data_IF_610623050907
#
_entry.id   IF_610623050907
#
_cell.length_a   1.000
_cell.length_b   1.000
_cell.length_c   1.000
_cell.angle_alpha   90.00
_cell.angle_beta   90.00
_cell.angle_gamma   90.00
#
_symmetry.space_group_name_H-M   'P 1'
#
loop_
_entity.id
_entity.type
_entity.pdbx_description
1 polymer ?
#
# COMPACT_ATOMS: atom_id res chain seq x y z
N UNK A 1 -2.83 22.22 9.19
CA UNK A 1 -1.52 20.79 8.91
C UNK A 1 -2.29 20.26 8.06
N UNK A 2 -2.04 19.70 7.19
CA UNK A 2 -2.16 19.22 5.89
C UNK A 2 -3.40 17.80 6.69
N UNK A 3 -4.26 17.92 6.20
CA UNK A 3 -4.98 16.48 6.49
C UNK A 3 -4.45 15.31 6.19
N UNK A 4 -4.47 13.87 7.37
CA UNK A 4 -3.78 12.56 7.03
C UNK A 4 -4.19 12.01 5.39
N UNK A 5 -5.27 12.46 5.36
CA UNK A 5 -5.56 11.74 3.74
C UNK A 5 -5.24 11.86 2.32
N UNK A 6 -4.39 13.19 2.26
CA UNK A 6 -3.60 13.77 1.62
C UNK A 6 -2.20 13.34 1.60
N UNK A 7 -2.13 12.28 2.38
CA UNK A 7 -0.80 12.27 2.44
C UNK A 7 -0.54 10.27 1.69
N UNK A 8 -2.09 9.91 2.26
CA UNK A 8 -2.29 8.18 1.87
C UNK A 8 -2.86 8.15 0.29
N UNK A 9 -3.14 9.30 0.16
CA UNK A 9 -3.51 9.43 -1.28
C UNK A 9 -2.63 9.58 -2.25
N UNK A 10 -1.53 10.16 -1.80
CA UNK A 10 -0.64 10.54 -2.60
C UNK A 10 0.11 9.35 -2.68
N UNK A 11 0.98 8.65 -1.71
CA UNK A 11 1.78 7.32 -1.90
C UNK A 11 0.40 5.94 -2.64
N UNK A 12 -0.58 6.18 -2.52
CA UNK A 12 -1.72 5.11 -2.72
C UNK A 12 -0.78 5.23 -4.50
N UNK A 13 -1.08 6.69 -5.01
CA UNK A 13 -1.18 7.29 -6.04
C UNK A 13 -0.08 6.82 -6.68
N UNK A 14 1.31 7.15 -5.79
CA UNK A 14 2.54 6.77 -6.21
C UNK A 14 3.43 5.28 -6.12
N UNK A 15 2.75 4.38 -5.66
CA UNK A 15 2.53 3.27 -5.32
C UNK A 15 1.78 2.91 -6.59
N UNK A 16 0.75 2.95 -6.96
CA UNK A 16 0.18 2.41 -8.18
C UNK A 16 0.67 2.64 -10.08
N UNK A 17 1.06 4.28 -9.76
CA UNK A 17 2.19 4.11 -11.12
C UNK A 17 3.33 3.30 -11.41
N UNK A 18 3.56 2.45 -10.27
CA UNK A 18 4.82 1.57 -10.11
C UNK A 18 3.93 -0.23 -10.88
N UNK A 19 2.75 0.00 -10.74
CA UNK A 19 1.78 -1.51 -11.74
C UNK A 19 2.00 -1.94 -10.34
N UNK A 20 2.01 -1.90 -9.18
CA UNK A 20 1.47 -2.83 -7.62
C UNK A 20 0.65 -1.92 -6.39
N UNK A 21 -0.26 -2.76 -6.02
CA UNK A 21 -0.77 -2.46 -4.73
C UNK A 21 -0.67 -1.88 -3.87
N UNK A 22 -0.66 -0.54 -3.40
CA UNK A 22 -0.46 0.15 -2.25
C UNK A 22 -0.46 -0.78 -0.89
N UNK A 23 0.37 -0.74 -0.14
CA UNK A 23 -0.29 -1.09 1.45
C UNK A 23 0.04 0.49 2.11
N UNK A 24 -0.82 1.33 2.97
CA UNK A 24 -0.57 2.50 3.85
C UNK A 24 -1.36 2.34 4.58
N UNK A 25 -1.41 2.14 6.50
CA UNK A 25 0.69 2.69 6.27
C UNK A 25 1.39 1.18 5.91
N UNK A 26 2.44 1.61 5.44
CA UNK A 26 3.73 0.23 5.42
C UNK A 26 3.70 -0.51 6.29
N UNK A 27 3.46 -1.72 6.46
CA UNK A 27 3.71 -2.59 7.95
C UNK A 27 4.43 -4.25 7.43
N UNK A 28 4.87 -4.52 8.54
CA UNK A 28 5.33 -6.14 8.86
C UNK A 28 4.55 -7.34 8.70
N UNK A 29 3.13 -7.03 8.84
CA UNK A 29 2.40 -7.78 9.23
C UNK A 29 1.50 -8.39 7.70
N UNK A 30 1.96 -8.25 6.55
CA UNK A 30 1.21 -8.25 5.45
C UNK A 30 2.55 -9.66 4.35
N UNK A 31 1.80 -10.93 3.86
CA UNK A 31 2.55 -11.71 3.77
C UNK A 31 1.90 -12.27 2.63
N UNK A 32 2.77 -13.05 1.77
CA UNK A 32 3.03 -13.85 0.37
C UNK A 32 1.75 -14.84 1.04
N UNK A 33 0.97 -15.05 0.57
CA UNK A 33 -0.32 -16.11 0.92
C UNK A 33 -1.66 -15.32 1.74
N UNK A 34 -1.46 -14.16 1.53
CA UNK A 34 -2.84 -13.70 2.62
C UNK A 34 -4.05 -13.74 1.78
N UNK A 35 -5.47 -14.18 1.85
CA UNK A 35 -6.50 -13.52 1.31
C UNK A 35 -7.20 -12.57 1.84
N UNK A 36 -7.37 -11.98 1.05
CA UNK A 36 -8.09 -10.41 1.21
C UNK A 36 -10.06 -10.81 0.70
N UNK A 37 -10.80 -10.04 1.31
CA UNK A 37 -12.29 -10.10 1.02
C UNK A 37 -12.00 -8.26 0.70
N UNK A 38 -12.32 -7.84 -0.93
CA UNK A 38 -12.09 -6.89 -1.41
C UNK A 38 -13.52 -5.93 -1.56
N UNK A 39 -13.67 -4.72 -1.50
CA UNK A 39 -14.74 -4.13 -2.52
C UNK A 39 -14.29 -4.07 -4.08
N UNK A 40 -15.09 -4.12 -5.05
CA UNK A 40 -14.84 -4.32 -6.51
C UNK A 40 -15.15 -2.84 -6.87
N UNK A 41 -16.43 -3.16 -6.37
CA UNK A 41 -17.54 -1.92 -7.33
C UNK A 41 -18.67 -1.73 -6.38
N UNK A 42 -19.53 -0.81 -6.23
CA UNK A 42 -20.81 -0.07 -5.22
C UNK A 42 -21.48 0.43 -6.47
N UNK A 43 -22.50 -0.56 -6.79
CA UNK A 43 -23.47 0.64 -7.58
C UNK A 43 -24.01 2.09 -6.90
N UNK A 44 -23.86 1.99 -6.06
CA UNK A 44 -24.27 3.33 -5.42
C UNK A 44 -22.78 3.74 -4.67
N UNK A 45 -22.03 5.15 -4.52
CA UNK A 45 -21.00 5.65 -3.97
C UNK A 45 -20.89 5.24 -2.34
N UNK A 46 -21.30 4.19 -1.99
CA UNK A 46 -21.66 4.07 -0.61
C UNK A 46 -19.98 4.49 0.17
N UNK A 47 -18.80 4.97 -0.25
CA UNK A 47 -17.65 4.92 0.19
C UNK A 47 -16.89 3.74 0.81
N UNK A 48 -17.45 2.48 0.26
CA UNK A 48 -16.44 1.08 0.43
C UNK A 48 -15.59 1.01 -0.22
N UNK A 49 -15.76 1.53 -1.32
CA UNK A 49 -14.35 1.40 -2.86
C UNK A 49 -12.82 1.34 -1.79
N UNK A 50 -12.53 -0.11 -2.17
CA UNK A 50 -11.19 0.07 -1.67
C UNK A 50 -11.12 -0.69 -0.39
N UNK A 51 -11.67 -0.89 0.21
CA UNK A 51 -11.98 -0.94 1.47
C UNK A 51 -11.88 -2.74 1.50
N UNK A 52 -10.96 -3.66 2.35
CA UNK A 52 -10.47 -5.04 2.37
C UNK A 52 -10.65 -5.46 3.46
N UNK A 53 -10.88 -6.54 3.86
CA UNK A 53 -10.40 -7.77 5.10
C UNK A 53 -10.17 -8.90 5.04
N UNK A 54 -9.36 -9.28 6.16
CA UNK A 54 -8.41 -10.21 6.05
C UNK A 54 -9.41 -11.66 6.02
N UNK A 55 -9.06 -12.87 5.44
CA UNK A 55 -10.10 -13.71 5.55
C UNK A 55 -8.92 -15.11 6.14
N UNK A 56 -7.86 -15.19 5.34
CA UNK A 56 -6.80 -16.47 5.92
C UNK A 56 -5.66 -15.84 5.34
N UNK A 57 -4.48 -17.36 5.39
CA UNK A 57 -3.77 -17.36 4.90
C UNK A 57 -3.28 -18.93 3.39
N UNK A 58 -3.10 -18.85 2.77
CA UNK A 58 -2.76 -19.37 1.91
C UNK A 58 -0.92 -20.09 2.28
N UNK A 59 -0.95 -21.36 2.71
CA UNK A 59 0.88 -21.83 2.36
C UNK A 59 1.83 -21.83 1.31
N UNK A 60 1.98 -20.72 0.73
CA UNK A 60 2.92 -20.79 -0.55
C UNK A 60 4.73 -20.90 -0.52
N UNK A 61 4.47 -21.31 0.57
CA UNK A 61 6.41 -21.87 0.46
C UNK A 61 6.69 -22.70 -0.73
N UNK A 62 5.80 -23.76 -0.78
CA UNK A 62 6.36 -24.78 -1.63
C UNK A 62 6.91 -24.37 -2.91
N UNK A 63 5.34 -23.62 -3.41
CA UNK A 63 5.74 -23.01 -4.76
C UNK A 63 6.67 -22.13 -5.01
N UNK A 64 6.80 -21.13 -3.58
CA UNK A 64 8.22 -20.02 -3.77
C UNK A 64 9.33 -21.02 -3.88
N UNK A 65 9.85 -21.75 -3.03
CA UNK A 65 11.00 -22.37 -2.79
C UNK A 65 11.17 -23.34 -3.99
N UNK A 66 9.93 -24.06 -5.06
CA UNK A 66 10.23 -24.89 -6.30
C UNK A 66 10.53 -23.85 -7.40
N UNK A 67 10.15 -22.50 -7.19
CA UNK A 67 10.37 -21.34 -8.33
C UNK A 67 11.61 -21.12 -7.78
N UNK A 68 12.01 -20.55 -6.88
CA UNK A 68 13.12 -20.58 -6.54
C UNK A 68 14.12 -21.48 -6.89
N UNK A 69 14.45 -22.64 -6.96
CA UNK A 69 15.69 -24.01 -7.48
C UNK A 69 15.46 -23.62 -8.85
N UNK A 70 14.37 -23.55 -9.81
CA UNK A 70 14.29 -23.78 -10.90
C UNK A 70 14.52 -22.28 -11.77
N UNK A 71 15.19 -20.87 -10.83
CA UNK A 71 15.09 -19.88 -12.06
C UNK A 71 16.53 -19.62 -12.24
N UNK A 72 16.99 -19.04 -13.57
CA UNK A 72 18.13 -18.70 -13.25
C UNK A 72 18.98 -17.62 -12.71
N UNK A 73 20.12 -18.29 -12.47
CA UNK A 73 21.07 -16.93 -11.07
C UNK A 73 22.20 -16.31 -12.16
N UNK A 74 22.42 -15.14 -12.26
CA UNK A 74 23.72 -14.72 -13.00
C UNK A 74 24.70 -14.11 -11.64
N UNK A 75 25.62 -14.13 -12.49
CA UNK A 75 26.91 -13.69 -11.34
C UNK A 75 26.60 -12.35 -11.02
N UNK A 76 27.54 -11.51 -9.41
CA UNK A 76 27.39 -10.43 -9.37
C UNK A 76 28.22 -9.71 -10.25
N UNK A 77 27.77 -8.53 -10.61
CA UNK A 77 28.53 -7.22 -11.38
C UNK A 77 29.92 -6.71 -10.76
N UNK A 78 30.40 -7.47 -11.63
CA UNK A 78 32.39 -6.82 -10.96
C UNK A 78 32.50 -5.42 -11.66
N UNK A 79 32.76 -4.70 -10.28
CA UNK A 79 33.06 -3.05 -10.37
C UNK A 79 34.70 -3.30 -10.50
N UNK A 80 34.99 -2.07 -11.48
CA UNK A 80 36.33 -1.89 -11.03
C UNK A 80 36.87 -0.81 -10.15
N UNK A 81 38.72 -0.71 -9.84
CA UNK A 81 38.92 0.18 -8.36
C UNK A 81 38.54 0.86 -8.62
N UNK A 82 37.63 1.86 -9.76
CA UNK A 82 37.14 3.29 -9.56
C UNK A 82 35.73 3.06 -9.26
N UNK A 83 34.72 1.70 -9.25
CA UNK A 83 33.37 1.71 -8.93
C UNK A 83 32.73 1.47 -10.47
N UNK A 84 32.96 1.86 -11.44
CA UNK A 84 32.73 1.48 -12.49
C UNK A 84 32.28 0.08 -13.30
N UNK A 85 31.19 0.00 -13.78
CA UNK A 85 31.05 -1.81 -13.93
C UNK A 85 31.74 -2.51 -15.79
N UNK A 86 32.30 -3.30 -14.89
CA UNK A 86 33.60 -3.72 -16.22
C UNK A 86 33.18 -4.47 -17.29
N UNK A 87 33.67 -4.46 -18.24
CA UNK A 87 33.08 -4.71 -19.57
C UNK A 87 33.49 -6.27 -19.72
N UNK A 88 34.40 -6.93 -19.16
CA UNK A 88 34.39 -8.18 -18.90
C UNK A 88 33.63 -9.19 -17.60
N UNK A 89 32.63 -9.19 -18.26
CA UNK A 89 31.39 -10.10 -17.05
C UNK A 89 31.08 -10.88 -17.70
N UNK A 90 30.48 -12.45 -16.32
CA UNK A 90 30.21 -13.57 -17.25
C UNK A 90 29.11 -13.57 -17.97
N UNK A 91 29.00 -14.23 -18.85
CA UNK A 91 27.81 -13.92 -19.84
C UNK A 91 26.61 -15.31 -20.03
N UNK A 92 27.05 -15.74 -19.27
CA UNK A 92 26.15 -17.56 -18.57
C UNK A 92 25.48 -17.31 -17.28
N UNK A 93 24.45 -17.79 -16.80
CA UNK A 93 24.07 -18.28 -16.00
C UNK A 93 24.82 -19.21 -15.01
N UNK A 94 24.88 -18.76 -13.62
CA UNK A 94 25.53 -19.54 -12.40
C UNK A 94 24.87 -20.87 -12.27
N UNK A 95 25.45 -21.60 -12.15
CA UNK A 95 24.79 -23.30 -12.27
C UNK A 95 24.22 -23.56 -10.90
N UNK A 96 22.98 -23.73 -10.95
CA UNK A 96 21.86 -23.59 -9.91
C UNK A 96 22.56 -23.89 -8.74
N UNK A 97 22.61 -23.32 -7.83
CA UNK A 97 23.03 -23.94 -5.95
C UNK A 97 22.27 -24.53 -5.53
N UNK A 98 22.49 -25.54 -4.37
CA UNK A 98 21.72 -26.30 -3.28
C UNK A 98 20.66 -25.76 -3.57
N UNK A 99 19.56 -26.94 -3.31
CA UNK A 99 18.14 -26.20 -2.96
C UNK A 99 18.07 -25.25 -1.42
N UNK A 100 17.42 -24.66 -1.27
CA UNK A 100 17.83 -23.76 -0.08
C UNK A 100 15.97 -24.31 0.64
N UNK A 101 16.08 -24.22 1.81
CA UNK A 101 15.46 -24.74 2.64
C UNK A 101 14.02 -23.05 3.31
N UNK A 102 14.94 -21.53 3.20
CA UNK A 102 14.97 -20.54 3.12
C UNK A 102 14.32 -19.54 1.83
N UNK A 103 13.43 -18.69 2.27
CA UNK A 103 12.77 -18.14 0.97
C UNK A 103 13.84 -16.96 0.73
N UNK A 104 14.73 -16.97 -0.58
CA UNK A 104 15.21 -15.68 -0.86
C UNK A 104 14.58 -14.73 -1.17
N UNK A 105 14.55 -13.26 -0.64
CA UNK A 105 14.15 -12.13 -1.12
C UNK A 105 15.11 -11.26 -2.20
N UNK A 106 14.71 -10.63 -2.71
CA UNK A 106 15.43 -10.23 -4.46
C UNK A 106 15.49 -8.88 -4.12
N UNK A 107 16.25 -7.93 -4.70
CA UNK A 107 16.83 -6.92 -4.74
C UNK A 107 15.61 -6.53 -5.94
N UNK A 108 15.24 -5.34 -5.67
CA UNK A 108 14.25 -4.49 -6.71
C UNK A 108 15.06 -3.10 -6.82
N UNK A 109 14.75 -2.13 -7.65
CA UNK A 109 14.99 -1.00 -7.87
C UNK A 109 13.51 -0.61 -8.55
N UNK A 110 13.12 0.37 -7.91
CA UNK A 110 12.04 1.02 -8.25
C UNK A 110 12.55 2.60 -8.87
N UNK A 111 12.04 3.25 -9.92
CA UNK A 111 12.40 4.38 -10.44
C UNK A 111 12.26 4.98 -9.41
N UNK A 112 12.67 6.16 -8.65
CA UNK A 112 12.44 7.54 -8.11
C UNK A 112 11.11 8.02 -8.59
N UNK A 113 9.99 7.81 -7.90
CA UNK A 113 8.97 8.92 -7.64
C UNK A 113 8.69 10.11 -6.94
N UNK A 114 8.61 11.01 -8.03
CA UNK A 114 9.14 12.51 -7.51
C UNK A 114 7.11 12.63 -7.75
N UNK A 115 6.65 13.24 -6.91
CA UNK A 115 5.12 13.58 -6.76
C UNK A 115 4.99 15.09 -6.65
N UNK A 116 4.69 16.11 -7.63
CA UNK A 116 4.62 17.12 -7.63
C UNK A 116 3.48 17.46 -7.30
N UNK A 117 3.07 18.21 -6.14
CA UNK A 117 2.04 19.15 -6.09
C UNK A 117 1.60 20.68 -5.78
N UNK A 118 1.22 21.14 -6.53
CA UNK A 118 0.96 22.73 -6.37
C UNK A 118 -0.33 22.93 -5.98
N UNK A 119 -0.37 23.72 -4.91
CA UNK A 119 -1.21 23.76 -4.61
C UNK A 119 -1.95 25.61 -4.16
N UNK A 120 -2.69 25.92 -5.08
CA UNK A 120 -2.86 27.04 -5.71
C UNK A 120 -3.93 27.66 -4.34
N UNK A 121 -3.57 28.41 -3.26
CA UNK A 121 -4.48 29.11 -2.65
C UNK A 121 -4.76 30.48 -2.70
N UNK A 122 -5.67 30.59 -3.34
CA UNK A 122 -6.23 32.17 -3.54
C UNK A 122 -7.42 32.44 -2.64
N UNK A 123 -7.16 33.47 -1.86
CA UNK A 123 -7.63 33.80 -0.60
C UNK A 123 -8.19 35.01 -1.23
N UNK A 124 -10.16 35.48 -0.77
CA UNK A 124 -10.85 35.49 -1.33
C UNK A 124 -10.99 37.10 -1.20
N UNK A 125 -9.96 37.40 0.10
CA UNK A 125 -9.58 39.47 0.75
C UNK A 125 -8.01 39.44 -0.13
N UNK A 126 -7.57 38.55 -1.07
CA UNK A 126 -6.27 38.97 -1.94
C UNK A 126 -6.40 39.76 -3.08
N UNK A 127 -7.99 39.26 -3.90
CA UNK A 127 -8.05 40.25 -4.81
C UNK A 127 -8.74 41.37 -4.72
N UNK A 128 -8.50 41.70 -3.34
CA UNK A 128 -9.19 43.84 -3.01
C UNK A 128 -7.44 43.87 -3.01
N UNK A 129 -6.34 43.20 -2.65
CA UNK A 129 -4.84 43.58 -2.22
C UNK A 129 -3.86 43.54 -3.16
N UNK A 130 -4.31 42.57 -4.41
CA UNK A 130 -3.15 42.39 -5.21
C UNK A 130 -2.27 41.13 -4.64
N UNK A 131 -2.14 40.68 -3.31
CA UNK A 131 -1.35 39.65 -2.95
C UNK A 131 -2.06 38.22 -3.14
N UNK A 132 -1.30 37.59 -4.10
CA UNK A 132 -1.83 35.68 -4.45
C UNK A 132 -0.76 35.26 -4.09
N UNK A 133 -0.85 34.34 -2.79
CA UNK A 133 0.07 33.63 -2.54
C UNK A 133 0.02 32.21 -3.36
N UNK A 134 0.47 32.08 -4.00
CA UNK A 134 1.30 30.83 -4.91
C UNK A 134 2.21 29.78 -3.72
N UNK A 135 1.92 28.68 -3.46
CA UNK A 135 2.79 27.96 -2.58
C UNK A 135 2.56 26.55 -3.71
N UNK A 136 4.07 26.56 -4.04
CA UNK A 136 3.81 25.10 -4.35
C UNK A 136 4.63 24.19 -3.30
N UNK A 137 4.22 23.34 -3.04
CA UNK A 137 4.56 21.85 -2.45
C UNK A 137 4.92 20.79 -3.66
N UNK A 138 6.55 20.30 -3.57
CA UNK A 138 6.79 19.03 -3.92
C UNK A 138 6.78 18.23 -3.14
N UNK A 139 6.52 17.28 -3.00
CA UNK A 139 6.95 15.66 -1.90
C UNK A 139 7.39 14.88 -3.12
N UNK A 140 8.70 14.29 -2.70
CA UNK A 140 9.14 13.26 -3.40
C UNK A 140 9.15 12.16 -2.03
N UNK A 141 9.25 10.80 -2.57
CA UNK A 141 8.60 9.87 -2.00
C UNK A 141 10.30 9.01 -2.38
N UNK A 142 10.84 8.75 -2.28
CA UNK A 142 12.69 7.56 -2.66
C UNK A 142 12.16 6.12 -1.58
N UNK A 143 12.24 5.11 -2.33
CA UNK A 143 12.12 3.70 -1.89
C UNK A 143 13.77 3.72 -2.53
N UNK A 144 15.06 3.68 -1.47
CA UNK A 144 15.89 3.40 -2.11
C UNK A 144 16.62 1.87 -1.91
N UNK A 145 16.20 1.19 -1.17
CA UNK A 145 16.29 -0.61 -1.63
C UNK A 145 15.03 -0.87 -1.05
N UNK A 146 14.49 -1.80 -2.36
CA UNK A 146 13.51 -2.31 -2.24
C UNK A 146 13.61 -4.19 -2.55
N UNK A 147 13.00 -4.95 -2.01
CA UNK A 147 13.13 -6.62 -1.71
C UNK A 147 11.80 -6.83 -2.37
N UNK A 148 12.06 -7.90 -2.54
CA UNK A 148 10.57 -8.91 -3.27
C UNK A 148 10.70 -10.22 -3.20
N UNK A 149 9.84 -11.45 -2.73
CA UNK A 149 9.39 -12.38 -2.58
C UNK A 149 7.95 -12.46 -2.66
N UNK A 150 7.91 -13.96 -3.70
CA UNK A 150 6.44 -14.26 -4.16
C UNK A 150 6.57 -15.85 -4.84
N UNK A 151 5.15 -16.10 -4.75
CA UNK A 151 5.31 -17.08 -5.54
C UNK A 151 4.79 -16.82 -7.44
N UNK A 152 4.43 -17.63 -7.87
CA UNK A 152 3.97 -17.45 -9.71
C UNK A 152 2.46 -17.13 -9.42
N UNK A 153 2.17 -16.88 -10.34
CA UNK A 153 0.95 -16.17 -10.27
C UNK A 153 -0.34 -17.48 -10.71
N UNK A 154 0.47 -18.16 -11.64
CA UNK A 154 -0.63 -19.31 -12.33
C UNK A 154 -0.37 -20.38 -10.84
N UNK A 155 0.61 -20.42 -10.43
CA UNK A 155 0.58 -21.38 -9.40
C UNK A 155 -0.06 -21.52 -7.94
N UNK A 156 0.04 -19.88 -7.41
CA UNK A 156 -0.93 -19.74 -6.67
C UNK A 156 -2.18 -19.75 -7.09
N UNK A 157 -2.90 -19.09 -7.67
CA UNK A 157 -4.31 -19.66 -8.44
C UNK A 157 -4.89 -21.05 -8.56
N UNK A 158 -4.19 -21.99 -9.00
CA UNK A 158 -4.18 -22.93 -8.80
C UNK A 158 -4.25 -23.68 -7.06
N UNK A 159 -3.28 -23.45 -6.17
CA UNK A 159 -3.15 -23.47 -4.90
C UNK A 159 -4.62 -22.79 -4.61
N UNK A 160 -4.85 -21.93 -4.40
CA UNK A 160 -6.46 -21.37 -4.19
C UNK A 160 -7.24 -22.06 -4.07
N UNK A 161 -7.70 -22.10 -5.67
CA UNK A 161 -9.00 -23.07 -6.16
C UNK A 161 -9.20 -24.46 -5.81
N UNK A 162 -7.48 -25.35 -5.08
CA UNK A 162 -7.85 -26.45 -4.30
C UNK A 162 -7.83 -26.24 -2.99
N UNK A 163 -7.58 -25.00 -2.32
CA UNK A 163 -7.58 -24.82 -0.75
C UNK A 163 -9.55 -24.33 -0.64
N UNK A 164 -9.97 -23.66 -1.57
CA UNK A 164 -10.95 -23.42 -1.33
C UNK A 164 -12.29 -24.33 -1.28
N UNK A 165 -11.24 -25.61 -2.19
CA UNK A 165 -12.22 -26.97 -2.41
C UNK A 165 -12.32 -27.88 -1.23
N UNK A 166 -11.33 -27.44 -0.78
CA UNK A 166 -11.53 -28.35 0.92
C UNK A 166 -12.56 -27.92 1.65
N UNK A 167 -13.09 -28.61 2.26
CA UNK A 167 -14.06 -28.76 3.34
C UNK A 167 -13.61 -27.65 4.68
N UNK A 168 -12.72 -27.97 5.04
CA UNK A 168 -12.28 -26.92 5.92
C UNK A 168 -11.76 -25.77 5.57
N UNK A 169 -11.74 -25.17 4.78
CA UNK A 169 -11.55 -23.94 3.70
C UNK A 169 -12.55 -23.56 3.15
N UNK A 170 -13.85 -24.07 2.91
CA UNK A 170 -14.33 -23.61 1.50
C UNK A 170 -15.23 -22.46 2.20
N UNK A 171 -15.65 -22.34 3.67
CA UNK A 171 -16.48 -21.31 3.87
C UNK A 171 -15.31 -19.94 3.44
N UNK A 172 -14.38 -19.71 3.75
CA UNK A 172 -13.65 -18.89 3.60
C UNK A 172 -13.52 -18.44 2.21
N UNK A 173 -14.15 -19.14 1.13
CA UNK A 173 -14.51 -18.66 -0.29
C UNK A 173 -15.66 -18.16 -0.48
N UNK A 174 -16.88 -18.13 0.33
CA UNK A 174 -17.91 -17.96 0.06
C UNK A 174 -18.44 -16.24 0.49
N UNK A 175 -19.01 -16.13 -0.55
CA UNK A 175 -19.77 -14.22 -0.38
C UNK A 175 -20.48 -13.97 1.08
N UNK A 176 -21.50 -15.12 1.14
CA UNK A 176 -21.91 -14.95 2.43
C UNK A 176 -20.94 -14.73 3.49
N UNK A 177 -19.85 -15.61 4.05
CA UNK A 177 -19.10 -15.65 5.13
C UNK A 177 -18.26 -14.31 4.91
N UNK A 178 -17.44 -13.99 3.44
CA UNK A 178 -16.64 -12.58 3.08
C UNK A 178 -17.31 -11.61 3.49
N UNK A 179 -18.96 -11.66 3.27
CA UNK A 179 -20.06 -10.04 3.37
C UNK A 179 -19.90 -9.93 4.45
N UNK A 180 -20.03 -11.24 5.78
CA UNK A 180 -20.53 -11.17 7.01
C UNK A 180 -19.30 -10.77 8.05
N UNK A 181 -17.81 -11.06 7.73
CA UNK A 181 -16.84 -10.94 8.30
C UNK A 181 -16.85 -9.11 7.72
N UNK A 182 -16.72 -8.99 6.84
CA UNK A 182 -16.95 -7.01 6.20
C UNK A 182 -17.86 -6.25 7.53
N UNK A 183 -19.21 -7.06 7.08
CA UNK A 183 -20.04 -6.35 7.94
C UNK A 183 -19.43 -6.22 9.53
N UNK A 184 -19.04 -6.98 10.02
CA UNK A 184 -18.71 -6.61 11.58
C UNK A 184 -16.90 -6.02 11.49
N UNK A 185 -16.48 -6.31 10.90
CA UNK A 185 -15.01 -5.99 10.70
C UNK A 185 -15.03 -4.12 10.43
N UNK A 186 -15.48 -3.59 9.42
CA UNK A 186 -15.69 -2.56 8.27
C UNK A 186 -16.60 -1.87 8.15
N UNK A 187 -17.66 -2.30 7.61
CA UNK A 187 -18.63 -1.52 7.75
C UNK A 187 -20.11 -2.63 7.23
N UNK A 188 -21.24 -2.28 7.97
CA UNK A 188 -22.45 -2.72 7.81
C UNK A 188 -22.76 -2.53 6.24
N UNK A 189 -22.71 -2.15 5.52
CA UNK A 189 -23.34 -1.63 4.06
C UNK A 189 -23.28 -2.30 3.26
N UNK A 190 -21.72 -2.80 3.25
CA UNK A 190 -22.17 -4.00 2.92
C UNK A 190 -23.07 -5.33 2.73
N UNK A 191 -24.06 -5.01 3.73
CA UNK A 191 -25.02 -6.17 3.53
C UNK A 191 -26.09 -5.65 2.75
N UNK A 192 -26.19 -4.21 2.39
CA UNK A 192 -27.22 -3.42 1.82
C UNK A 192 -27.56 -3.93 0.40
N UNK A 193 -29.56 -4.33 0.05
CA UNK A 193 -29.81 -4.90 -1.17
C UNK A 193 -30.64 -3.95 -1.80
N UNK A 194 -30.81 -4.18 -2.76
CA UNK A 194 -31.61 -3.59 -4.47
C UNK A 194 -32.67 -4.44 -4.28
N UNK A 195 -33.93 -4.51 -4.81
CA UNK A 195 -34.40 -4.65 -5.72
C UNK A 195 -34.47 -4.78 -6.87
N UNK A 196 -34.10 -5.53 -7.85
CA UNK A 196 -33.61 -5.55 -9.26
C UNK A 196 -35.93 -5.60 -9.79
N UNK A 197 -35.65 -4.29 -10.52
CA UNK A 197 -37.25 -3.87 -11.02
C UNK A 197 -37.80 -4.98 -12.01
N UNK A 198 -37.12 -5.63 -12.99
CA UNK A 198 -37.31 -6.26 -13.94
C UNK A 198 -37.50 -7.75 -13.23
N UNK A 199 -36.43 -8.10 -12.51
CA UNK A 199 -36.62 -9.85 -11.82
C UNK A 199 -37.29 -9.68 -10.57
N UNK A 200 -37.94 -8.61 -9.73
CA UNK A 200 -38.21 -8.48 -8.51
C UNK A 200 -37.32 -8.76 -7.14
N UNK A 201 -35.90 -9.35 -7.82
CA UNK A 201 -35.11 -10.44 -6.77
C UNK A 201 -34.14 -9.04 -6.41
N UNK A 202 -33.69 -10.04 -4.85
CA UNK A 202 -33.24 -8.70 -4.45
C UNK A 202 -31.79 -9.40 -4.43
N UNK A 203 -30.71 -8.53 -4.68
CA UNK A 203 -29.28 -8.83 -5.07
C UNK A 203 -28.56 -7.10 -4.29
N UNK A 204 -27.25 -7.87 -3.65
CA UNK A 204 -26.29 -6.85 -3.13
C UNK A 204 -25.59 -5.66 -3.54
N UNK A 205 -25.95 -4.56 -3.28
CA UNK A 205 -25.24 -3.33 -3.98
C UNK A 205 -23.58 -3.57 -3.79
N UNK A 206 -23.19 -3.86 -3.06
CA UNK A 206 -21.70 -3.87 -3.15
C UNK A 206 -21.05 -5.30 -3.88
N UNK A 207 -20.44 -5.62 -4.95
CA UNK A 207 -19.64 -6.73 -4.99
C UNK A 207 -18.45 -6.84 -4.37
N UNK A 208 -17.83 -8.26 -4.37
CA UNK A 208 -16.71 -8.71 -3.07
C UNK A 208 -16.28 -9.03 -4.03
N UNK A 209 -14.84 -9.01 -3.78
CA UNK A 209 -13.75 -10.30 -4.85
C UNK A 209 -13.26 -10.85 -4.21
N UNK A 210 -12.48 -11.88 -3.79
CA UNK A 210 -11.26 -12.15 -3.34
C UNK A 210 -9.69 -11.95 -4.15
N UNK A 211 -8.96 -11.52 -3.01
CA UNK A 211 -7.56 -11.27 -3.34
C UNK A 211 -6.62 -12.04 -2.47
N UNK A 212 -5.62 -12.41 -3.42
CA UNK A 212 -4.54 -13.59 -2.85
C UNK A 212 -3.39 -12.93 -3.17
N UNK A 213 -2.71 -12.54 -2.21
CA UNK A 213 -1.55 -11.49 -2.50
C UNK A 213 0.08 -12.96 -2.86
N UNK A 214 0.21 -12.59 -3.87
CA UNK A 214 1.24 -13.50 -4.53
C UNK A 214 2.33 -13.11 -4.53
N UNK A 215 2.99 -11.86 -4.69
CA UNK A 215 3.89 -10.87 -4.18
C UNK A 215 3.90 -10.02 -3.09
N UNK A 216 5.10 -9.44 -2.59
CA UNK A 216 5.10 -8.51 -1.56
C UNK A 216 6.20 -7.95 -1.84
N UNK A 217 6.35 -6.41 -1.62
CA UNK A 217 7.43 -5.54 -2.08
C UNK A 217 7.65 -4.52 -0.59
N UNK A 218 8.63 -4.96 -0.52
CA UNK A 218 9.61 -4.82 0.90
C UNK A 218 10.33 -3.75 0.84
N UNK A 219 10.53 -3.18 2.00
CA UNK A 219 12.10 -1.96 2.42
C UNK A 219 12.21 -1.63 3.69
N UNK A 220 13.52 -1.30 3.95
CA UNK A 220 14.10 -1.13 5.12
C UNK A 220 14.28 0.27 5.35
N UNK A 221 14.28 1.09 4.33
CA UNK A 221 14.82 2.74 4.12
C UNK A 221 13.59 3.46 3.49
N UNK A 222 12.95 4.76 3.78
CA UNK A 222 11.90 5.46 3.32
C UNK A 222 12.36 6.80 3.20
N UNK A 223 12.40 7.45 2.31
CA UNK A 223 13.41 8.74 2.27
C UNK A 223 12.17 9.71 1.38
N UNK A 224 11.98 10.93 2.40
CA UNK A 224 10.56 11.61 1.68
C UNK A 224 11.49 13.26 2.19
N UNK A 225 11.58 13.42 0.98
CA UNK A 225 11.68 14.67 0.49
C UNK A 225 10.43 15.83 0.09
N UNK A 226 10.41 16.92 0.91
CA UNK A 226 8.89 18.03 0.67
C UNK A 226 10.14 19.39 0.73
N UNK A 227 9.49 20.04 -0.56
CA UNK A 227 10.11 21.40 -0.99
C UNK A 227 9.07 22.16 -1.00
N UNK A 228 9.23 23.33 -0.07
CA UNK A 228 7.94 24.48 -0.19
C UNK A 228 8.88 25.77 -0.45
N UNK A 229 8.11 25.74 -1.69
CA UNK A 229 8.44 27.34 -2.55
C UNK A 229 7.11 28.25 -2.28
N UNK A 230 7.54 29.51 -1.76
CA UNK A 230 6.66 30.24 -1.37
C UNK A 230 6.80 31.64 -2.43
N UNK A 231 6.57 31.92 -3.83
CA UNK A 231 6.46 33.54 -4.30
C UNK A 231 6.03 34.47 -3.23
N UNK A 232 6.43 35.09 -2.35
CA UNK A 232 6.30 36.30 -1.81
C UNK A 232 6.44 37.42 -2.75
N UNK A 233 4.96 37.86 -3.54
CA UNK A 233 5.14 39.08 -3.69
C UNK A 233 6.25 40.62 -2.85
N UNK A 234 6.26 41.61 -3.75
CA UNK A 234 6.96 42.75 -2.97
C UNK A 234 6.66 43.02 -2.16
N UNK A 235 7.38 42.92 -0.91
CA UNK A 235 6.21 42.91 0.31
C UNK A 235 6.97 42.78 1.90
N UNK A 236 7.50 43.70 2.51
CA UNK A 236 7.95 44.34 3.78
C UNK A 236 8.27 42.70 5.02
N UNK A 237 9.70 42.97 4.80
CA UNK A 237 10.31 41.81 5.45
C UNK A 237 9.69 41.87 7.18
N UNK A 238 9.12 41.51 8.13
CA UNK A 238 8.88 41.06 9.64
C UNK A 238 9.69 40.54 10.00
N UNK A 239 10.62 40.93 11.24
CA UNK A 239 11.45 40.21 11.73
C UNK A 239 10.63 39.08 12.51
N UNK A 240 10.91 37.81 12.74
CA UNK A 240 10.72 36.78 13.53
C UNK A 240 11.58 36.54 14.35
N UNK A 241 11.11 37.10 15.92
CA UNK A 241 12.12 36.43 17.28
C UNK A 241 12.23 35.24 17.54
N UNK A 242 13.28 34.70 17.30
CA UNK A 242 13.18 33.24 18.80
C UNK A 242 13.96 32.02 17.62
N UNK A 243 14.62 32.15 16.46
CA UNK A 243 15.19 30.74 16.45
C UNK A 243 15.59 30.06 17.46
N UNK A 244 15.36 29.57 18.45
CA UNK A 244 15.67 28.38 19.45
C UNK A 244 17.11 27.33 18.62
N UNK A 245 17.85 27.04 19.30
CA UNK A 245 18.43 26.25 18.63
C UNK A 245 18.06 24.65 18.77
N UNK A 246 18.62 23.87 18.31
CA UNK A 246 18.11 22.61 18.15
C UNK A 246 19.05 21.59 19.74
N UNK A 247 17.95 21.20 20.31
CA UNK A 247 18.64 20.65 21.59
C UNK A 247 19.50 19.29 21.21
N UNK A 248 20.87 18.55 22.08
CA UNK A 248 21.56 17.58 21.44
C UNK A 248 20.93 16.49 22.30
N UNK A 249 21.44 15.46 20.53
CA UNK A 249 20.73 14.06 20.95
C UNK A 249 20.79 13.17 22.80
N UNK A 250 19.70 12.93 23.08
CA UNK A 250 19.55 11.76 24.03
C UNK A 250 19.89 10.67 23.75
N UNK A 251 20.27 9.71 23.85
CA UNK A 251 20.29 8.32 23.56
C UNK A 251 19.11 7.74 24.35
N UNK A 252 18.65 7.01 22.95
CA UNK A 252 16.98 6.44 23.21
C UNK A 252 17.30 5.22 24.03
N UNK A 253 16.97 4.70 24.89
CA UNK A 253 17.00 2.98 25.71
C UNK A 253 15.51 2.19 24.75
N UNK A 254 16.71 1.42 24.52
CA UNK A 254 16.22 0.20 24.73
C UNK A 254 14.57 0.16 24.22
N UNK A 255 13.70 0.58 22.72
CA UNK A 255 12.98 -0.20 22.37
C UNK A 255 12.74 -0.52 20.93
N UNK A 256 12.35 -1.61 20.59
CA UNK A 256 12.61 -2.41 19.13
C UNK A 256 12.34 -1.12 18.27
N UNK A 257 13.84 -0.73 17.45
CA UNK A 257 14.45 0.22 17.15
C UNK A 257 14.35 0.71 15.66
N UNK A 258 13.60 1.98 15.56
CA UNK A 258 13.27 3.06 14.46
C UNK A 258 14.43 3.59 14.20
N UNK A 259 15.06 3.72 13.25
CA UNK A 259 16.21 4.76 13.32
C UNK A 259 15.67 5.75 12.57
N UNK A 260 15.19 7.13 13.23
CA UNK A 260 14.96 8.09 12.35
C UNK A 260 15.48 9.35 12.26
N UNK A 261 15.97 9.57 10.74
CA UNK A 261 16.74 10.66 10.81
C UNK A 261 16.49 11.92 10.28
N UNK A 262 15.82 13.05 10.71
CA UNK A 262 15.27 14.17 10.25
C UNK A 262 15.94 14.74 10.14
N UNK A 263 16.84 15.99 9.34
CA UNK A 263 17.44 16.47 8.57
C UNK A 263 16.43 17.80 8.45
N UNK A 264 16.25 18.91 9.29
CA UNK A 264 15.70 20.22 8.17
C UNK A 264 16.89 21.23 7.56
N UNK A 265 16.73 21.39 6.57
CA UNK A 265 17.47 23.10 6.23
C UNK A 265 16.81 23.60 5.55
N UNK A 266 17.15 24.87 6.24
CA UNK A 266 16.21 26.78 6.32
C UNK A 266 17.39 27.01 5.61
N UNK A 267 17.08 27.55 4.07
CA UNK A 267 17.51 28.22 3.15
C UNK A 267 16.77 29.62 3.22
N UNK A 268 17.52 30.54 3.25
CA UNK A 268 17.25 32.01 3.60
C UNK A 268 16.83 32.49 2.28
N UNK A 269 16.04 32.55 1.69
CA UNK A 269 15.59 33.01 0.33
C UNK A 269 14.05 31.79 -0.34
N UNK A 270 13.04 31.95 0.56
CA UNK A 270 11.66 31.56 -0.09
C UNK A 270 11.17 30.14 -0.20
N UNK A 271 12.65 29.04 0.00
CA UNK A 271 12.33 27.76 -0.26
C UNK A 271 12.94 27.11 0.91
N UNK A 272 11.65 26.11 1.73
CA UNK A 272 11.90 25.31 2.61
C UNK A 272 12.21 24.10 2.33
N UNK A 273 13.18 22.80 2.93
CA UNK A 273 13.41 21.86 2.50
C UNK A 273 13.28 21.06 3.04
N UNK A 274 12.51 19.62 3.78
CA UNK A 274 12.75 19.27 4.70
C UNK A 274 13.03 18.09 4.14
N UNK A 275 13.66 17.33 4.64
CA UNK A 275 14.31 15.52 4.33
C UNK A 275 14.03 14.60 5.16
N UNK A 276 13.34 13.96 5.10
CA UNK A 276 13.30 12.66 6.18
C UNK A 276 13.46 11.66 5.43
N UNK A 277 14.21 10.49 6.75
CA UNK A 277 14.80 9.56 6.02
C UNK A 277 14.73 8.58 7.36
N UNK A 278 13.86 7.47 6.98
CA UNK A 278 13.38 6.16 7.91
C UNK A 278 14.26 5.37 7.97
N UNK A 279 14.88 4.64 8.56
CA UNK A 279 15.49 3.29 8.72
C UNK A 279 14.40 2.29 9.57
N UNK A 280 14.42 1.06 8.89
CA UNK A 280 13.62 0.38 9.79
C UNK A 280 14.21 -1.09 10.15
N UNK A 281 14.10 -1.52 11.60
CA UNK A 281 15.23 -3.07 11.59
C UNK A 281 14.53 -4.22 11.05
N UNK A 282 12.91 -4.08 10.78
CA UNK A 282 12.74 -5.20 10.11
C UNK A 282 11.82 -4.40 8.92
N UNK A 283 11.61 -5.13 7.64
CA UNK A 283 10.97 -4.90 6.04
C UNK A 283 9.81 -4.63 6.43
N UNK A 284 9.49 -3.62 5.79
CA UNK A 284 8.26 -3.17 5.95
C UNK A 284 7.37 -3.38 4.88
N UNK A 285 6.33 -3.94 4.90
CA UNK A 285 5.74 -4.33 3.16
C UNK A 285 5.18 -2.91 2.96
N UNK A 286 5.18 -1.82 1.66
CA UNK A 286 5.05 -0.90 1.32
C UNK A 286 3.38 -1.34 -0.36
N UNK A 287 3.95 -2.17 -0.94
CA UNK A 287 2.91 -2.73 -1.60
C UNK A 287 2.90 -4.35 -1.98
N UNK A 288 1.79 -4.60 -3.11
CA UNK A 288 1.75 -6.50 -3.36
C UNK A 288 1.22 -6.06 -4.63
N UNK A 289 1.16 -7.77 -5.26
CA UNK A 289 0.63 -7.96 -6.39
C UNK A 289 -0.62 -8.95 -6.12
N UNK A 290 -1.23 -9.23 -6.04
CA UNK A 290 -2.31 -10.08 -5.95
C UNK A 290 -3.26 -10.63 -7.42
N UNK A 291 -3.49 -11.69 -7.21
CA UNK A 291 -4.43 -12.73 -8.15
C UNK A 291 -5.50 -12.53 -8.00
N UNK A 292 -7.00 -12.00 -8.36
CA UNK A 292 -7.96 -11.58 -7.95
C UNK A 292 -9.07 -12.71 -8.76
N UNK A 293 -10.42 -12.69 -7.52
CA UNK A 293 -11.17 -14.27 -8.23
C UNK A 293 -12.68 -13.62 -8.18
N UNK A 294 -13.56 -13.40 -8.69
CA UNK A 294 -14.79 -12.96 -8.53
C UNK A 294 -15.49 -13.87 -7.20
N UNK A 295 -16.47 -13.31 -6.29
CA UNK A 295 -17.07 -13.83 -5.36
C UNK A 295 -18.66 -14.21 -5.82
N UNK A 296 -19.10 -15.49 -6.54
CA UNK A 296 -20.71 -15.56 -6.67
C UNK A 296 -21.75 -14.84 -5.46
N UNK A 297 -22.14 -14.15 -6.00
CA UNK A 297 -22.76 -13.50 -5.01
C UNK A 297 -23.97 -14.88 -4.18
N UNK A 298 -24.50 -14.44 -3.35
CA UNK A 298 -24.88 -15.27 -1.88
C UNK A 298 -26.14 -14.65 -2.13
N UNK A 299 -26.98 -15.33 -1.87
CA UNK A 299 -28.66 -14.75 -1.77
C UNK A 299 -29.03 -13.81 -0.70
N UNK A 300 -28.86 -12.79 -0.65
CA UNK A 300 -29.38 -12.58 0.30
C UNK A 300 -30.51 -12.82 1.79
N UNK A 301 -29.68 -12.54 2.83
CA UNK A 301 -30.80 -13.71 3.87
C UNK A 301 -32.25 -12.65 4.23
N UNK A 302 -32.88 -12.47 3.68
CA UNK A 302 -34.46 -12.23 3.30
C UNK A 302 -34.41 -11.80 5.05
N UNK A 303 -34.43 -11.01 5.52
CA UNK A 303 -34.23 -10.35 6.84
C UNK A 303 -36.22 -10.61 7.08
N UNK A 304 -35.89 -12.14 7.61
CA UNK A 304 -37.85 -12.21 8.52
C UNK A 304 -38.09 -11.24 8.81
N UNK A 305 -39.21 -10.74 8.24
CA UNK A 305 -40.26 -10.02 8.52
C UNK A 305 -40.62 -10.35 10.38
N UNK A 306 -40.16 -9.41 10.87
CA UNK A 306 -40.52 -9.82 12.40
C UNK A 306 -42.03 -10.47 12.88
N UNK A 307 -42.59 -12.00 12.81
CA UNK A 307 -43.83 -12.18 13.11
C UNK A 307 -44.25 -11.65 14.23
N UNK A 308 -45.25 -10.81 13.42
CA UNK A 308 -46.07 -9.55 14.39
C UNK A 308 -46.70 -10.69 15.58
N UNK A 309 -46.83 -10.57 16.57
CA UNK A 309 -47.38 -11.27 17.80
C UNK A 309 -48.77 -11.36 17.55
N UNK A 310 -49.41 -12.65 16.94
CA UNK A 310 -50.86 -13.10 16.69
C UNK A 310 -51.26 -12.88 18.45
N UNK A 311 -51.95 -12.09 18.73
CA UNK A 311 -52.64 -12.44 19.96
C UNK A 311 -51.93 -10.98 21.13
N UNK A 312 -52.63 -10.46 20.94
CA UNK A 312 -53.23 -9.39 21.96
C UNK A 312 -54.29 -8.59 22.31
N UNK A 313 -55.03 -9.28 22.84
CA UNK A 313 -56.54 -9.48 23.01
C UNK A 313 -57.06 -8.99 24.43
#
# INVERSE_FOLDING_TARGET
>A
MPRSEDIAQAWNEAIERLGIQPVYPPTEDFYVGDLWAVVESSEKDVGLLRKSVWLGRLDLRPHILETAASRPVFTETKFDGNGAVTLAQERFEEPPGPAQDRIGVRLIAFPGITMRRTERAETALGSLFGASRVSETQEEITVPVAETYGAPSGKAAGALVAWCADAANAILCTDAYARRVFAYAVDPRVLATEKDEATLEEHYIVKLNLQLVTRVYMTRALATRRVVEGERGPGVALPVPGAAAAPPDAPAAGGAGTVQTASLRYNAGDRTDLHLEKTFQRPLVFGYRAVTFPLEPSTPVQSREPVKPEGSR
#
